data_IF_212781593899
#
_entry.id   IF_212781593899
#
_cell.length_a   1.000
_cell.length_b   1.000
_cell.length_c   1.000
_cell.angle_alpha   90.00
_cell.angle_beta   90.00
_cell.angle_gamma   90.00
#
_symmetry.space_group_name_H-M   'P 1'
#
loop_
_entity.id
_entity.type
_entity.pdbx_description
1 polymer ?
#
# COMPACT_ATOMS: atom_id res chain seq x y z
N UNK A 1 11.11 -15.64 -11.03
CA UNK A 1 9.73 -14.81 -10.65
C UNK A 1 9.46 -15.00 -9.09
N UNK A 2 9.83 -15.76 -9.06
CA UNK A 2 8.41 -16.47 -7.52
C UNK A 2 9.30 -16.06 -6.32
N UNK A 3 10.68 -16.10 -6.22
CA UNK A 3 11.26 -15.78 -5.25
C UNK A 3 11.28 -14.25 -4.75
N UNK A 4 11.57 -13.34 -5.79
CA UNK A 4 11.06 -11.91 -5.36
C UNK A 4 9.74 -11.85 -5.34
N UNK A 5 9.29 -12.15 -5.70
CA UNK A 5 7.59 -11.66 -4.68
C UNK A 5 7.36 -11.82 -3.73
N UNK A 6 7.38 -13.51 -3.18
CA UNK A 6 8.05 -14.00 -1.91
C UNK A 6 8.51 -13.32 -1.06
N UNK A 7 9.82 -12.66 -1.33
CA UNK A 7 10.75 -11.87 -0.37
C UNK A 7 10.01 -10.72 -0.23
N UNK A 8 8.68 -10.22 -1.32
CA UNK A 8 8.69 -8.91 -1.19
C UNK A 8 6.70 -8.92 0.32
N UNK A 9 6.67 -10.14 -0.50
CA UNK A 9 5.58 -10.38 0.51
C UNK A 9 5.96 -10.46 2.15
N UNK A 10 6.91 -11.10 2.10
CA UNK A 10 7.65 -11.40 3.69
C UNK A 10 7.35 -9.91 4.47
N UNK A 11 8.48 -9.00 3.61
CA UNK A 11 8.48 -8.06 4.28
C UNK A 11 7.55 -6.77 4.51
N UNK A 12 6.27 -7.31 3.53
CA UNK A 12 5.12 -6.52 3.35
C UNK A 12 4.55 -7.12 4.89
N UNK A 13 4.58 -8.47 5.40
CA UNK A 13 4.10 -9.11 6.10
C UNK A 13 4.80 -8.64 7.88
N UNK A 14 5.83 -8.65 7.58
CA UNK A 14 7.06 -8.30 8.57
C UNK A 14 6.71 -6.37 9.29
N UNK A 15 6.32 -5.80 8.38
CA UNK A 15 6.61 -4.19 8.40
C UNK A 15 4.87 -4.20 9.41
N UNK A 16 3.94 -5.03 9.01
CA UNK A 16 2.50 -5.27 9.70
C UNK A 16 2.43 -6.17 10.91
N UNK A 17 3.45 -7.05 11.10
CA UNK A 17 3.54 -7.94 12.35
C UNK A 17 2.40 -8.82 11.87
N UNK A 18 2.19 -9.04 10.98
CA UNK A 18 1.64 -10.11 10.25
C UNK A 18 2.27 -11.53 10.37
N UNK A 19 1.51 -12.71 11.17
CA UNK A 19 1.91 -13.73 11.12
C UNK A 19 0.88 -14.57 9.58
N UNK A 20 1.57 -15.22 8.80
CA UNK A 20 0.53 -16.06 8.41
C UNK A 20 -0.64 -17.18 8.42
N UNK A 21 -0.74 -17.07 10.13
CA UNK A 21 -1.82 -17.87 10.34
C UNK A 21 -3.18 -16.21 10.34
N UNK A 22 -2.44 -15.35 10.99
CA UNK A 22 -3.38 -13.87 11.04
C UNK A 22 -3.53 -13.56 9.53
N UNK A 23 -3.22 -13.47 8.51
CA UNK A 23 -3.30 -13.54 7.15
C UNK A 23 -4.47 -14.28 6.33
N UNK A 24 -4.03 -15.66 6.72
CA UNK A 24 -5.41 -16.64 6.49
C UNK A 24 -6.32 -16.72 7.34
N UNK A 25 -6.05 -16.38 8.95
CA UNK A 25 -8.06 -15.72 8.94
C UNK A 25 -8.92 -15.00 8.56
N UNK A 26 -7.51 -13.54 7.89
CA UNK A 26 -8.35 -12.64 7.50
C UNK A 26 -7.99 -12.35 5.73
N UNK A 27 -8.22 -13.44 5.26
CA UNK A 27 -8.46 -13.43 3.87
C UNK A 27 -9.15 -15.33 3.59
N UNK A 28 -9.41 -15.24 2.24
CA UNK A 28 -9.76 -16.73 1.60
C UNK A 28 -9.08 -17.66 1.30
N UNK A 29 -7.61 -17.49 2.21
CA UNK A 29 -7.06 -18.41 1.86
C UNK A 29 -6.31 -19.13 2.79
N UNK A 30 -6.06 -20.51 2.56
CA UNK A 30 -5.48 -21.44 4.08
C UNK A 30 -4.26 -20.86 4.10
N UNK A 31 -3.56 -21.52 5.72
CA UNK A 31 -2.52 -20.85 5.68
C UNK A 31 -1.45 -21.97 5.03
N UNK A 32 -1.80 -22.91 4.84
CA UNK A 32 -0.59 -23.15 4.07
C UNK A 32 -0.49 -22.99 2.75
N UNK A 33 -1.63 -22.21 1.97
CA UNK A 33 -1.30 -21.22 0.44
C UNK A 33 -0.44 -20.48 1.11
N UNK A 34 -0.25 -19.47 2.07
CA UNK A 34 0.08 -18.44 2.39
C UNK A 34 1.54 -18.72 2.47
N UNK A 35 1.82 -19.75 2.97
CA UNK A 35 2.99 -20.22 3.72
C UNK A 35 3.74 -21.02 1.83
N UNK A 36 2.86 -21.10 1.36
CA UNK A 36 3.66 -21.50 0.00
C UNK A 36 4.12 -20.77 -1.16
N UNK A 37 3.31 -19.50 -1.09
CA UNK A 37 3.46 -18.05 -1.52
C UNK A 37 4.59 -17.55 -0.85
N UNK A 38 5.02 -17.19 0.49
CA UNK A 38 6.40 -16.99 0.95
C UNK A 38 7.11 -18.06 0.87
N UNK A 39 7.31 -19.00 0.47
CA UNK A 39 8.28 -20.13 -0.07
C UNK A 39 9.00 -19.50 -1.38
N UNK A 40 7.98 -19.52 -2.29
CA UNK A 40 8.06 -18.80 -3.83
C UNK A 40 7.57 -20.59 -4.51
N UNK A 41 7.05 -21.45 -3.95
CA UNK A 41 6.26 -22.72 -4.14
C UNK A 41 5.51 -22.59 -5.24
N UNK A 42 5.03 -21.31 -4.84
CA UNK A 42 3.28 -21.28 -6.09
C UNK A 42 3.38 -19.96 -6.48
N UNK A 43 3.58 -19.78 -7.37
CA UNK A 43 3.12 -18.90 -8.25
C UNK A 43 1.84 -17.45 -8.01
N UNK A 44 1.92 -16.16 -7.46
CA UNK A 44 1.25 -15.37 -7.55
C UNK A 44 0.05 -15.29 -8.79
N UNK A 45 -1.39 -15.44 -8.44
CA UNK A 45 -2.13 -15.09 -9.51
C UNK A 45 -3.06 -13.85 -9.14
N UNK A 46 -4.16 -13.36 -9.76
CA UNK A 46 -5.08 -12.49 -9.29
C UNK A 46 -5.96 -12.83 -8.50
N UNK A 47 -6.63 -13.51 -8.46
CA UNK A 47 -7.54 -14.11 -7.41
C UNK A 47 -6.62 -14.59 -5.89
N UNK A 48 -5.47 -14.86 -5.53
CA UNK A 48 -5.26 -14.87 -4.46
C UNK A 48 -4.77 -13.14 -4.11
N UNK A 49 -4.53 -12.41 -5.01
CA UNK A 49 -3.83 -11.40 -4.67
C UNK A 49 -4.90 -10.72 -3.80
N UNK A 50 -6.28 -10.30 -4.63
CA UNK A 50 -7.50 -10.35 -4.25
C UNK A 50 -7.92 -10.81 -2.90
N UNK A 51 -7.87 -11.95 -2.89
CA UNK A 51 -8.23 -12.43 -1.40
C UNK A 51 -7.15 -11.78 -0.31
N UNK A 52 -5.67 -11.67 -0.08
CA UNK A 52 -5.13 -11.41 0.70
C UNK A 52 -4.67 -9.77 0.92
N UNK A 53 -5.09 -9.23 -0.59
CA UNK A 53 -4.54 -7.77 -0.83
C UNK A 53 -5.33 -6.66 0.81
N UNK A 54 -6.83 -7.23 1.52
CA UNK A 54 -7.49 -6.79 2.69
C UNK A 54 -6.68 -6.74 3.98
N UNK A 55 -6.55 -8.31 3.75
CA UNK A 55 -5.11 -8.81 4.76
C UNK A 55 -3.51 -7.93 5.28
N UNK A 56 -3.28 -7.45 3.97
CA UNK A 56 -2.36 -6.84 3.89
C UNK A 56 -2.14 -5.46 4.17
N UNK A 57 -3.71 -4.83 4.06
CA UNK A 57 -4.17 -3.44 4.41
C UNK A 57 -3.25 -2.55 2.93
N UNK A 58 -3.14 -3.56 1.33
CA UNK A 58 -2.59 -2.53 0.66
C UNK A 58 -3.79 -2.71 -0.56
N UNK A 59 -3.56 -1.47 -1.43
CA UNK A 59 -4.54 -1.84 -2.72
C UNK A 59 -4.19 -2.82 -3.27
N UNK A 60 -5.40 -3.82 -4.11
CA UNK A 60 -5.38 -5.01 -5.10
C UNK A 60 -4.37 -4.30 -5.95
N UNK A 61 -4.29 -3.74 -6.46
CA UNK A 61 -3.51 -2.95 -8.17
C UNK A 61 -2.43 -2.60 -7.21
N UNK A 62 -1.67 -2.24 -6.72
CA UNK A 62 -0.50 -2.14 -6.21
C UNK A 62 0.51 -3.62 -5.98
N UNK A 63 -0.78 -4.21 -4.79
CA UNK A 63 -0.42 -5.46 -4.92
C UNK A 63 0.00 -6.82 -6.11
N UNK A 64 -1.22 -6.67 -7.39
CA UNK A 64 -0.75 -6.97 -8.55
C UNK A 64 0.58 -6.54 -9.24
N UNK A 65 0.58 -5.70 -9.15
CA UNK A 65 1.87 -4.87 -9.47
C UNK A 65 3.09 -5.15 -9.12
N UNK A 66 2.96 -5.33 -7.89
CA UNK A 66 4.39 -5.81 -6.93
C UNK A 66 4.21 -7.51 -7.50
N UNK A 67 3.46 -8.25 -7.29
CA UNK A 67 3.49 -9.38 -8.56
C UNK A 67 3.76 -9.73 -9.47
N UNK A 68 3.94 -8.23 -10.49
CA UNK A 68 4.12 -7.87 -11.64
C UNK A 68 2.69 -9.48 -12.70
N UNK A 69 1.64 -9.07 -12.21
CA UNK A 69 0.63 -9.38 -12.64
C UNK A 69 -0.25 -7.93 -13.45
N UNK A 70 -1.05 -7.97 -14.52
CA UNK A 70 -1.39 -7.09 -15.51
C UNK A 70 -2.69 -6.88 -14.03
N UNK A 71 -2.68 -5.46 -13.45
CA UNK A 71 -3.56 -4.84 -12.60
C UNK A 71 -4.42 -4.25 -14.33
N UNK A 72 -5.68 -4.77 -14.29
CA UNK A 72 -7.28 -3.93 -15.11
C UNK A 72 -6.41 -2.30 -14.39
N UNK A 73 -6.18 -1.48 -15.26
CA UNK A 73 -6.07 -0.35 -15.49
C UNK A 73 -7.43 0.28 -14.44
N UNK A 74 -7.32 0.33 -12.94
CA UNK A 74 -8.55 1.14 -12.44
C UNK A 74 -8.03 2.35 -12.53
N UNK A 75 -8.42 2.72 -13.76
CA UNK A 75 -8.61 4.32 -13.99
C UNK A 75 -9.25 5.56 -13.31
N UNK A 76 -8.22 5.49 -12.26
CA UNK A 76 -8.29 6.87 -11.93
C UNK A 76 -6.57 6.91 -12.10
N UNK A 77 -6.55 7.82 -13.11
CA UNK A 77 -4.88 8.02 -13.41
C UNK A 77 -4.33 8.67 -12.30
N UNK A 78 -3.42 8.84 -11.78
CA UNK A 78 -2.81 9.63 -10.93
C UNK A 78 -3.15 11.04 -10.92
N UNK A 79 -3.51 11.45 -9.84
CA UNK A 79 -4.30 13.24 -10.33
C UNK A 79 -3.46 13.61 -10.33
N UNK A 80 -2.80 14.23 -11.65
CA UNK A 80 -1.67 15.08 -12.10
C UNK A 80 -1.86 16.09 -11.13
N UNK A 81 -1.99 16.22 -9.77
CA UNK A 81 -1.94 17.49 -9.26
C UNK A 81 -0.85 18.70 -10.43
N UNK A 82 -1.61 19.83 -10.62
CA UNK A 82 -0.89 20.75 -11.38
C UNK A 82 0.05 21.29 -10.71
N UNK A 83 0.28 20.76 -9.46
CA UNK A 83 0.99 21.39 -8.35
C UNK A 83 1.91 20.30 -7.78
N UNK A 84 1.98 19.25 -8.53
CA UNK A 84 2.71 18.19 -7.72
C UNK A 84 4.26 18.68 -7.49
N UNK A 85 4.93 19.34 -7.68
CA UNK A 85 6.26 19.63 -6.97
C UNK A 85 6.43 20.63 -6.02
N UNK A 86 5.78 21.09 -5.70
CA UNK A 86 4.80 22.01 -4.61
C UNK A 86 4.92 21.22 -3.91
N UNK A 87 3.70 20.24 -3.95
CA UNK A 87 3.24 18.97 -2.86
C UNK A 87 4.07 18.28 -2.55
N UNK A 88 5.24 17.60 -3.68
CA UNK A 88 6.32 16.77 -2.90
C UNK A 88 7.28 17.77 -2.31
N UNK A 89 7.80 19.06 -2.41
CA UNK A 89 8.19 20.03 -1.66
C UNK A 89 7.26 20.37 0.46
N UNK A 90 6.81 20.42 -0.15
CA UNK A 90 5.80 20.29 1.58
C UNK A 90 5.61 19.06 2.03
N UNK A 91 5.56 18.05 1.71
CA UNK A 91 5.95 16.93 2.63
C UNK A 91 7.34 16.55 2.96
N UNK A 92 8.17 16.81 1.88
CA UNK A 92 9.76 17.12 2.32
C UNK A 92 10.09 18.01 3.77
N UNK A 93 9.66 19.27 3.81
CA UNK A 93 9.39 19.98 5.05
C UNK A 93 8.98 19.58 5.94
N UNK A 94 7.30 19.01 5.85
CA UNK A 94 6.74 18.27 7.13
C UNK A 94 7.35 17.52 7.40
N UNK A 95 7.64 16.60 6.87
CA UNK A 95 8.34 15.09 7.24
C UNK A 95 9.42 15.41 8.55
N UNK A 96 9.81 16.53 8.15
CA UNK A 96 11.09 17.16 9.44
C UNK A 96 10.23 18.15 10.53
N UNK A 97 8.77 18.14 10.72
CA UNK A 97 8.59 19.03 11.76
C UNK A 97 8.13 18.51 13.20
N UNK A 98 8.16 18.83 14.44
CA UNK A 98 7.65 18.61 15.08
C UNK A 98 6.32 18.73 15.26
N UNK A 99 5.34 17.39 15.83
CA UNK A 99 3.84 17.56 15.95
C UNK A 99 3.09 18.74 16.09
N UNK A 100 3.54 19.87 16.72
CA UNK A 100 2.83 20.69 16.99
C UNK A 100 2.76 21.55 16.12
N UNK A 101 4.36 21.85 15.40
CA UNK A 101 4.17 22.88 13.74
C UNK A 101 3.25 21.92 13.06
N UNK A 102 3.30 20.36 12.61
CA UNK A 102 2.62 19.91 12.04
C UNK A 102 1.30 20.22 12.17
N UNK A 103 0.38 20.02 13.03
CA UNK A 103 -0.79 20.67 13.16
C UNK A 103 -1.56 21.89 12.89
N UNK A 104 -0.32 23.27 13.33
CA UNK A 104 -0.08 24.73 12.98
C UNK A 104 -0.31 24.20 11.48
N UNK A 105 0.45 23.65 10.60
CA UNK A 105 0.23 23.32 9.28
C UNK A 105 -0.68 23.26 8.55
N UNK A 106 -1.17 22.27 9.48
CA UNK A 106 -2.82 21.67 8.92
C UNK A 106 -3.87 22.85 8.97
N UNK A 107 -3.55 23.15 10.07
CA UNK A 107 -4.53 23.96 10.76
C UNK A 107 -5.04 25.16 9.63
N UNK A 108 -3.27 26.09 9.08
CA UNK A 108 -3.20 27.10 8.32
C UNK A 108 -3.82 26.65 6.63
N UNK A 109 -3.94 25.31 6.45
CA UNK A 109 -3.96 24.74 5.18
C UNK A 109 -5.56 24.45 4.90
N UNK A 110 -6.06 24.39 5.99
CA UNK A 110 -7.82 24.42 6.01
C UNK A 110 -8.69 25.99 6.34
N UNK A 111 -7.60 27.07 6.64
CA UNK A 111 -8.36 27.90 7.04
C UNK A 111 -8.07 28.69 5.22
N UNK A 112 -6.94 28.18 4.65
CA UNK A 112 -6.38 28.66 3.22
C UNK A 112 -8.09 28.27 2.06
N UNK A 113 -8.35 27.33 2.56
CA UNK A 113 -9.40 26.18 1.54
C UNK A 113 -10.62 26.43 2.20
N UNK A 114 -10.63 27.59 3.07
CA UNK A 114 -12.37 28.15 3.60
C UNK A 114 -12.83 29.55 2.93
N UNK A 115 -11.39 30.38 2.85
CA UNK A 115 -11.44 31.38 2.29
C UNK A 115 -12.10 32.07 0.49
N UNK A 116 -12.26 30.94 -0.10
CA UNK A 116 -12.45 30.56 -1.42
C UNK A 116 -13.41 30.14 -1.35
N UNK A 117 -14.78 30.33 -0.48
CA UNK A 117 -16.47 29.44 -0.55
C UNK A 117 -17.23 30.73 0.05
#
# INVERSE_FOLDING_TARGET
MTQRFADILQGLMDNRRLSPGAVSRASALSQSTILQLLHGKIQPSPETMKDIAPALQISEADLLTIANLAAKPTSTPPRSYRNAKEIGELVSIASRLADEDLRRLIDFARALGSEES
#
